data_IF_265047869528
#
_entry.id   IF_265047869528
#
_cell.length_a   1.000
_cell.length_b   1.000
_cell.length_c   1.000
_cell.angle_alpha   90.00
_cell.angle_beta   90.00
_cell.angle_gamma   90.00
#
_symmetry.space_group_name_H-M   'P 1'
#
loop_
_entity.id
_entity.type
_entity.pdbx_description
1 polymer ?
#
# COMPACT_ATOMS: atom_id res chain seq x y z
N UNK A 1 13.43 5.51 -14.14
CA UNK A 1 12.73 4.51 -14.42
C UNK A 1 11.58 4.69 -13.49
N UNK A 2 10.42 4.70 -13.88
CA UNK A 2 9.45 4.33 -12.38
C UNK A 2 9.42 2.87 -12.29
N UNK A 3 9.61 2.43 -11.49
CA UNK A 3 9.41 1.12 -10.80
C UNK A 3 8.09 0.19 -10.90
N UNK A 4 8.31 -0.70 -12.08
CA UNK A 4 6.83 -1.28 -12.13
C UNK A 4 6.38 -2.18 -11.38
N UNK A 5 5.20 -2.88 -11.51
CA UNK A 5 4.75 -3.30 -9.99
C UNK A 5 5.60 -5.24 -9.72
N UNK A 6 6.02 -5.38 -11.05
CA UNK A 6 7.19 -6.24 -10.71
C UNK A 6 8.62 -6.20 -9.93
N UNK A 7 8.81 -4.81 -10.38
CA UNK A 7 10.30 -4.40 -9.70
C UNK A 7 10.07 -4.18 -8.00
N UNK A 8 8.80 -3.88 -7.51
CA UNK A 8 8.28 -3.77 -6.29
C UNK A 8 8.43 -5.50 -5.70
N UNK A 9 8.11 -6.16 -6.31
CA UNK A 9 8.04 -6.95 -6.12
C UNK A 9 9.39 -8.01 -5.87
N UNK A 10 10.37 -8.05 -6.82
CA UNK A 10 11.57 -8.37 -6.99
C UNK A 10 12.68 -7.62 -6.09
N UNK A 11 12.25 -6.41 -5.64
CA UNK A 11 12.81 -5.52 -4.36
C UNK A 11 12.39 -6.31 -3.09
N UNK A 12 11.21 -6.73 -2.84
CA UNK A 12 10.60 -7.89 -1.51
C UNK A 12 11.16 -9.04 -1.56
N UNK A 13 11.50 -9.50 -2.26
CA UNK A 13 12.05 -10.86 -2.49
C UNK A 13 13.85 -10.43 -2.06
N UNK A 14 14.75 -9.48 -2.96
CA UNK A 14 15.91 -9.54 -2.38
C UNK A 14 16.34 -8.54 -1.01
N UNK A 15 15.05 -7.66 -0.93
CA UNK A 15 15.53 -7.57 0.63
C UNK A 15 15.18 -8.60 1.73
N UNK A 16 14.28 -9.84 1.43
CA UNK A 16 14.10 -10.71 2.19
C UNK A 16 15.47 -11.72 2.22
N UNK A 17 16.05 -11.81 0.98
CA UNK A 17 16.98 -12.79 0.94
C UNK A 17 18.17 -12.04 1.58
N UNK A 18 18.06 -10.35 1.78
CA UNK A 18 19.77 -9.77 2.84
C UNK A 18 19.44 -10.16 3.82
N UNK A 19 18.30 -10.78 4.62
CA UNK A 19 17.60 -11.10 5.77
C UNK A 19 17.23 -10.10 6.38
N UNK A 20 16.57 -9.30 5.41
CA UNK A 20 15.31 -7.74 6.10
C UNK A 20 14.03 -8.17 6.42
N UNK A 21 13.47 -8.00 7.68
CA UNK A 21 11.84 -8.06 7.96
C UNK A 21 11.15 -7.23 6.80
N UNK A 22 10.28 -7.43 5.62
CA UNK A 22 9.55 -7.22 5.45
C UNK A 22 8.21 -7.43 5.30
N UNK A 23 7.17 -6.69 4.82
CA UNK A 23 6.13 -6.30 4.26
C UNK A 23 5.72 -5.66 3.07
N UNK A 24 4.79 -6.16 2.68
CA UNK A 24 3.88 -5.90 1.22
C UNK A 24 2.66 -5.32 1.43
N UNK A 25 2.43 -4.49 0.55
CA UNK A 25 0.72 -3.72 0.70
C UNK A 25 0.63 -4.01 -0.74
N UNK A 26 -0.84 -4.70 -0.71
CA UNK A 26 -1.28 -4.60 -2.18
C UNK A 26 -2.56 -3.41 -2.27
N UNK A 27 -2.41 -3.13 -3.54
CA UNK A 27 -4.14 -2.46 -3.80
C UNK A 27 -5.15 -3.93 -4.14
N UNK A 28 -6.05 -4.45 -3.14
CA UNK A 28 -6.63 -5.45 -3.71
C UNK A 28 -8.27 -5.36 -4.04
N UNK A 29 -8.78 -4.13 -3.89
CA UNK A 29 -9.59 -3.58 -4.62
C UNK A 29 -10.02 -2.30 -4.62
N UNK A 30 -10.39 -1.74 -5.57
CA UNK A 30 -10.57 -0.14 -5.99
C UNK A 30 -12.29 0.39 -6.24
N UNK A 31 -12.73 1.51 -6.35
CA UNK A 31 -13.79 2.29 -6.54
C UNK A 31 -13.71 3.38 -6.76
N UNK A 32 -14.67 3.88 -8.03
CA UNK A 32 -14.32 5.26 -8.25
C UNK A 32 -13.18 5.76 -8.96
N UNK A 33 -12.42 7.10 -8.88
CA UNK A 33 -11.89 7.65 -9.37
C UNK A 33 -10.15 7.10 -8.46
N UNK A 34 -10.30 5.54 -8.16
CA UNK A 34 -8.43 5.39 -7.28
C UNK A 34 -7.90 5.88 -8.09
N UNK A 35 -6.79 6.38 -6.91
CA UNK A 35 -5.48 6.79 -7.60
C UNK A 35 -4.35 5.85 -8.54
N UNK A 36 -4.58 4.27 -7.86
CA UNK A 36 -3.98 3.41 -8.25
C UNK A 36 -4.93 2.73 -8.71
N UNK A 37 -4.60 1.37 -9.55
CA UNK A 37 -5.27 -0.08 -10.04
C UNK A 37 -4.90 -1.14 -8.58
N UNK A 38 -5.83 -1.99 -8.85
CA UNK A 38 -5.67 -2.83 -8.28
C UNK A 38 -4.55 -3.88 -8.56
N UNK A 39 -4.00 -4.37 -8.13
CA UNK A 39 -2.27 -4.73 -8.00
C UNK A 39 -1.22 -4.13 -7.86
N UNK A 40 -1.45 -2.95 -7.14
CA UNK A 40 -0.37 -1.74 -7.61
C UNK A 40 0.20 -2.04 -5.83
N UNK A 41 1.79 -2.04 -6.26
CA UNK A 41 2.22 -2.37 -4.84
C UNK A 41 2.90 -1.55 -4.01
N UNK A 42 3.38 -1.80 -2.83
CA UNK A 42 4.30 -1.11 -2.06
C UNK A 42 4.84 -1.81 -0.96
N UNK A 43 6.43 -1.89 -1.23
CA UNK A 43 6.63 -2.52 -0.23
C UNK A 43 7.57 -1.90 1.07
N UNK A 44 7.69 -2.49 2.47
CA UNK A 44 8.12 -1.51 3.43
C UNK A 44 9.44 -2.43 4.16
N UNK A 45 10.64 -2.10 4.25
CA UNK A 45 11.13 -2.97 5.48
C UNK A 45 11.15 -2.47 6.81
N UNK A 46 12.09 -3.25 7.53
CA UNK A 46 12.01 -3.18 8.96
C UNK A 46 12.53 -1.59 9.75
N UNK A 47 13.65 -1.17 8.68
CA UNK A 47 13.88 -0.08 9.17
C UNK A 47 12.77 1.44 8.34
N UNK A 48 11.99 1.06 7.95
CA UNK A 48 11.08 2.11 7.05
C UNK A 48 10.82 2.42 5.64
N UNK A 49 12.20 1.86 5.59
CA UNK A 49 12.71 1.92 3.65
C UNK A 49 11.53 1.29 3.11
N UNK A 50 11.45 2.44 2.05
CA UNK A 50 10.16 1.66 1.43
C UNK A 50 10.24 1.90 -0.29
N UNK A 51 9.71 1.22 -0.92
CA UNK A 51 9.52 1.25 -2.99
C UNK A 51 8.23 1.39 -3.54
N UNK A 52 7.77 1.43 -4.21
CA UNK A 52 6.26 1.38 -5.00
C UNK A 52 5.32 2.48 -4.37
N UNK A 53 4.18 2.38 -4.93
CA UNK A 53 2.73 3.51 -3.98
C UNK A 53 1.79 2.70 -4.00
N UNK A 54 0.64 2.65 -3.22
CA UNK A 54 -1.01 2.22 -3.19
C UNK A 54 -1.46 3.53 -3.72
N UNK A 55 -1.10 5.07 -3.69
CA UNK A 55 -2.14 5.62 -3.85
C UNK A 55 -1.76 6.75 -4.62
N UNK A 56 -0.69 6.88 -4.47
CA UNK A 56 0.59 8.17 -5.62
C UNK A 56 1.16 9.37 -4.15
N UNK A 57 0.55 9.03 -2.72
CA UNK A 57 1.03 9.82 -1.57
C UNK A 57 0.12 11.00 -0.70
N UNK A 58 -0.80 10.13 -0.51
CA UNK A 58 -1.80 10.69 0.11
C UNK A 58 -1.76 9.49 1.27
N UNK A 59 -1.98 8.27 1.11
CA UNK A 59 -1.70 7.72 2.59
C UNK A 59 -1.13 6.35 2.56
N UNK A 60 0.05 7.30 2.04
CA UNK A 60 1.51 5.83 1.79
C UNK A 60 2.12 6.38 3.15
N UNK A 61 1.88 7.04 4.43
CA UNK A 61 2.62 7.31 5.40
C UNK A 61 1.98 6.28 6.57
N UNK A 62 0.28 6.17 6.12
CA UNK A 62 -0.22 5.29 7.57
C UNK A 62 -0.27 3.73 6.83
N UNK A 63 0.26 3.83 5.78
CA UNK A 63 0.06 2.26 5.25
C UNK A 63 1.37 1.59 5.47
N UNK A 64 2.54 2.93 5.73
CA UNK A 64 4.07 2.53 5.75
C UNK A 64 4.02 1.67 7.55
N UNK A 65 3.04 2.85 8.12
CA UNK A 65 3.39 1.87 9.84
C UNK A 65 2.44 1.26 10.01
N UNK A 66 1.02 0.81 9.50
CA UNK A 66 0.97 -0.46 9.18
C UNK A 66 1.60 -1.48 9.04
N UNK A 67 2.59 -1.57 8.11
CA UNK A 67 3.23 -2.37 7.51
C UNK A 67 4.39 -2.97 8.36
N UNK A 68 5.02 -1.28 9.40
CA UNK A 68 6.19 -1.62 10.31
C UNK A 68 5.44 -2.73 11.80
N UNK A 69 4.42 -2.40 12.00
CA UNK A 69 3.19 -3.08 13.05
C UNK A 69 3.02 -4.74 12.19
N UNK A 70 2.14 -4.98 11.15
CA UNK A 70 2.74 -6.49 10.45
C UNK A 70 4.03 -6.70 10.44
N UNK A 71 5.15 -6.05 10.34
CA UNK A 71 6.59 -6.60 10.34
C UNK A 71 6.56 -7.34 11.50
N UNK A 72 5.82 -6.35 12.73
CA UNK A 72 6.25 -7.08 14.44
C UNK A 72 5.38 -8.28 15.07
N UNK A 73 4.21 -8.08 14.66
CA UNK A 73 3.60 -8.63 15.07
C UNK A 73 3.28 -10.28 13.46
N UNK A 74 3.45 -9.96 12.76
CA UNK A 74 3.14 -10.88 12.10
C UNK A 74 1.86 -11.37 11.24
N UNK A 75 0.74 -10.51 11.88
CA UNK A 75 -0.24 -10.75 11.50
C UNK A 75 -0.66 -9.67 10.40
N UNK A 76 -1.45 -10.34 9.17
CA UNK A 76 -2.04 -9.50 7.83
C UNK A 76 -2.69 -8.42 8.23
N UNK A 77 -3.55 -7.37 7.60
CA UNK A 77 -4.26 -6.34 7.98
C UNK A 77 -4.49 -5.52 6.01
N UNK A 78 -5.94 -5.56 6.82
CA UNK A 78 -6.67 -4.57 5.24
C UNK A 78 -7.06 -3.36 5.75
N UNK A 79 -6.37 -2.76 5.01
CA UNK A 79 -6.74 -0.83 5.24
C UNK A 79 -7.76 -0.46 4.38
N UNK A 80 -8.72 0.59 4.80
CA UNK A 80 -9.48 0.87 3.70
C UNK A 80 -9.39 2.52 3.89
N UNK A 81 -9.88 3.08 2.63
CA UNK A 81 -8.94 4.68 2.65
C UNK A 81 -10.11 4.99 1.05
N UNK A 82 -10.94 6.22 1.86
CA UNK A 82 -11.46 6.91 0.36
C UNK A 82 -12.45 7.62 1.71
N UNK A 83 -13.22 8.40 1.06
CA UNK A 83 -14.34 9.61 1.50
C UNK A 83 -15.38 8.76 1.91
N UNK A 84 -16.28 8.44 2.96
CA UNK A 84 -17.20 7.98 3.25
C UNK A 84 -18.38 8.86 2.76
N UNK A 85 -18.41 9.98 2.55
CA UNK A 85 -19.75 10.14 2.21
C UNK A 85 -19.30 10.84 0.97
N UNK A 86 -20.65 9.95 0.06
CA UNK A 86 -21.08 10.13 -1.28
C UNK A 86 -21.93 11.25 -1.27
N UNK A 87 -22.24 11.87 -0.40
CA UNK A 87 -22.76 13.35 -0.14
C UNK A 87 -21.95 14.40 0.29
N UNK A 88 -20.29 14.09 -0.39
CA UNK A 88 -19.31 15.15 -0.12
C UNK A 88 -18.93 15.31 -1.58
N UNK A 89 -19.47 14.29 -2.54
CA UNK A 89 -19.43 14.46 -4.06
C UNK A 89 -20.09 15.95 -4.60
N UNK A 90 -20.63 16.82 -4.14
CA UNK A 90 -21.51 17.47 -4.38
C UNK A 90 -20.35 19.02 -4.14
N UNK A 91 -19.46 18.76 -3.33
CA UNK A 91 -18.54 19.98 -2.32
C UNK A 91 -17.18 20.27 -3.59
N UNK A 92 -17.05 18.87 -4.66
CA UNK A 92 -16.08 19.18 -5.40
C UNK A 92 -14.67 18.64 -4.77
N UNK A 93 -14.41 17.70 -3.70
CA UNK A 93 -13.15 17.16 -3.48
C UNK A 93 -12.71 16.17 -4.19
N UNK A 94 -11.74 15.51 -4.33
CA UNK A 94 -10.43 15.85 -5.45
C UNK A 94 -10.52 14.44 -6.19
N UNK A 95 -10.74 13.07 -5.67
CA UNK A 95 -10.50 12.13 -6.18
C UNK A 95 -11.76 11.17 -6.49
N UNK A 96 -12.66 11.23 -5.40
CA UNK A 96 -13.64 10.70 -5.79
C UNK A 96 -13.74 8.99 -5.93
N UNK A 97 -12.30 8.38 -5.04
CA UNK A 97 -12.44 7.06 -5.27
C UNK A 97 -11.82 6.52 -3.46
N UNK A 98 -12.38 5.13 -3.35
CA UNK A 98 -11.91 4.46 -2.98
C UNK A 98 -10.94 2.75 -2.80
N UNK A 99 -10.07 2.62 -2.06
CA UNK A 99 -9.04 1.68 -2.03
C UNK A 99 -9.00 1.14 -1.04
N UNK A 100 -9.04 -0.42 -1.07
CA UNK A 100 -8.54 -1.53 -0.10
C UNK A 100 -7.30 -2.15 -0.20
N UNK A 101 -6.44 -1.97 0.98
CA UNK A 101 -5.05 -2.35 0.94
C UNK A 101 -4.40 -3.80 1.81
N UNK A 102 -4.23 -4.66 1.42
CA UNK A 102 -3.60 -5.70 1.86
C UNK A 102 -2.46 -5.66 2.05
N UNK A 103 -2.29 -6.11 3.83
CA UNK A 103 -0.79 -5.77 3.69
C UNK A 103 -0.47 -7.28 4.93
N UNK A 104 0.46 -7.93 4.04
CA UNK A 104 1.13 -8.84 4.78
C UNK A 104 2.45 -9.11 5.09
N UNK A 105 3.17 -9.74 6.03
CA UNK A 105 4.62 -10.13 6.04
C UNK A 105 4.81 -10.92 5.09
N UNK A 106 6.00 -10.27 4.49
CA UNK A 106 6.45 -12.05 3.42
C UNK A 106 7.24 -12.89 4.61
N UNK A 107 7.06 -13.93 4.43
CA UNK A 107 7.45 -14.89 4.99
C UNK A 107 8.84 -16.15 3.98
#
# INVERSE_FOLDING_TARGET
MLATDTDILAAAESWRRDGRDVALATVIETWGSAPRPVGSHLVVDGAGHFLGSVSGGCVEGEVITEALDVIVDGRPRILEFGVADETAWRAGLSCGGRIRVFLERVV
#
